data_IF_371576678771
#
_entry.id   IF_371576678771
#
_cell.length_a   1.000
_cell.length_b   1.000
_cell.length_c   1.000
_cell.angle_alpha   90.00
_cell.angle_beta   90.00
_cell.angle_gamma   90.00
#
_symmetry.space_group_name_H-M   'P 1'
#
loop_
_entity.id
_entity.type
_entity.pdbx_description
1 polymer ?
#
# COMPACT_ATOMS: atom_id res chain seq x y z
N UNK A 1 -3.07 -14.06 -0.96
CA UNK A 1 -4.66 -13.75 -0.71
C UNK A 1 -5.27 -13.67 -2.50
N UNK A 2 -6.31 -15.06 -1.91
CA UNK A 2 -7.02 -15.16 -3.38
C UNK A 2 -7.95 -14.43 -4.09
N UNK A 3 -8.15 -13.54 -3.08
CA UNK A 3 -9.02 -12.50 -4.04
C UNK A 3 -8.85 -11.27 -5.13
N UNK A 4 -7.41 -11.43 -4.57
CA UNK A 4 -6.47 -10.30 -5.30
C UNK A 4 -6.32 -10.86 -6.54
N UNK A 5 -5.14 -12.45 -6.23
CA UNK A 5 -5.21 -13.44 -7.31
C UNK A 5 -6.31 -13.23 -8.26
N UNK A 6 -7.28 -13.58 -8.18
CA UNK A 6 -8.19 -13.71 -9.08
C UNK A 6 -8.74 -12.16 -10.14
N UNK A 7 -8.48 -11.03 -8.99
CA UNK A 7 -8.66 -9.76 -9.50
C UNK A 7 -7.74 -9.35 -10.35
N UNK A 8 -6.48 -9.65 -10.21
CA UNK A 8 -5.53 -9.24 -11.36
C UNK A 8 -5.81 -10.55 -12.65
N UNK A 9 -6.23 -11.73 -12.20
CA UNK A 9 -5.51 -12.97 -13.59
C UNK A 9 -7.50 -11.79 -14.22
N UNK A 10 -8.51 -11.22 -13.28
CA UNK A 10 -9.76 -11.23 -14.73
C UNK A 10 -9.53 -9.44 -14.96
N UNK A 11 -9.09 -8.49 -14.47
CA UNK A 11 -8.51 -7.03 -14.70
C UNK A 11 -7.43 -6.40 -15.14
N UNK A 12 -6.02 -7.18 -14.76
CA UNK A 12 -4.90 -7.23 -14.92
C UNK A 12 -4.38 -7.25 -16.55
N UNK A 13 -3.76 -6.34 -16.80
CA UNK A 13 -2.99 -6.27 -18.24
C UNK A 13 -1.53 -6.33 -17.98
N UNK A 14 -0.88 -7.14 -18.62
CA UNK A 14 0.25 -7.77 -18.57
C UNK A 14 0.70 -6.84 -19.88
N UNK A 15 2.17 -6.26 -19.92
CA UNK A 15 2.68 -5.28 -20.85
C UNK A 15 4.08 -5.82 -20.53
N UNK A 16 4.00 -6.84 -22.02
CA UNK A 16 5.69 -7.41 -21.57
C UNK A 16 5.93 -8.63 -21.02
N UNK A 17 7.03 -8.70 -20.58
CA UNK A 17 7.44 -10.09 -19.80
C UNK A 17 7.67 -9.34 -18.11
N UNK A 18 7.72 -7.81 -17.62
CA UNK A 18 7.69 -8.05 -16.60
C UNK A 18 6.80 -6.61 -16.33
N UNK A 19 5.58 -6.34 -16.63
CA UNK A 19 5.14 -5.05 -16.79
C UNK A 19 3.08 -5.85 -15.79
N UNK A 20 3.17 -6.00 -15.15
CA UNK A 20 1.53 -5.92 -14.82
C UNK A 20 0.86 -4.83 -14.62
N UNK A 21 -0.32 -4.53 -15.38
CA UNK A 21 -0.92 -3.43 -15.74
C UNK A 21 -2.33 -3.57 -14.40
N UNK A 22 -2.29 -2.94 -13.49
CA UNK A 22 -3.28 -3.30 -12.26
C UNK A 22 -3.98 -1.57 -12.43
N UNK A 23 -3.93 -0.78 -13.06
CA UNK A 23 -4.75 0.59 -12.97
C UNK A 23 -6.17 0.63 -12.49
N UNK A 24 -6.77 -0.30 -13.37
CA UNK A 24 -8.07 -0.13 -12.97
C UNK A 24 -8.87 -0.47 -11.66
N UNK A 25 -8.13 -0.80 -10.64
CA UNK A 25 -8.51 -1.33 -9.50
C UNK A 25 -7.41 -1.03 -8.07
N UNK A 26 -5.91 -1.23 -8.45
CA UNK A 26 -5.18 -1.33 -7.54
C UNK A 26 -4.14 0.46 -7.13
N UNK A 27 -3.79 0.87 -8.63
CA UNK A 27 -3.12 2.09 -8.73
C UNK A 27 -3.61 3.37 -9.24
N UNK A 28 -4.34 3.24 -9.99
CA UNK A 28 -4.81 4.39 -10.64
C UNK A 28 -6.44 4.46 -9.98
N UNK A 29 -7.32 3.93 -10.41
CA UNK A 29 -9.10 3.63 -9.63
C UNK A 29 -8.72 2.38 -8.45
N UNK A 30 -8.80 2.84 -7.46
CA UNK A 30 -8.66 2.57 -6.43
C UNK A 30 -10.37 1.77 -5.62
N UNK A 31 -10.69 0.45 -5.61
CA UNK A 31 -11.40 -0.05 -5.50
C UNK A 31 -11.09 -0.54 -3.85
N UNK A 32 -11.74 0.15 -2.93
CA UNK A 32 -11.94 0.53 -1.35
C UNK A 32 -12.25 -0.96 -0.94
N UNK A 33 -13.14 -1.81 -1.39
CA UNK A 33 -13.92 -2.99 -0.87
C UNK A 33 -12.45 -3.66 -1.19
N UNK A 34 -11.65 -4.60 -2.24
CA UNK A 34 -10.28 -4.57 -2.48
C UNK A 34 -9.70 -4.33 -1.64
N UNK A 35 -8.92 -2.85 -0.90
CA UNK A 35 -8.29 -2.89 0.17
C UNK A 35 -8.61 -3.09 1.15
N UNK A 36 -9.81 -3.19 1.45
CA UNK A 36 -10.50 -3.15 2.73
C UNK A 36 -10.14 -4.91 2.93
N UNK A 37 -10.21 -5.58 2.38
CA UNK A 37 -9.80 -7.23 2.29
C UNK A 37 -8.29 -7.36 2.63
N UNK A 38 -7.62 -6.33 1.45
CA UNK A 38 -5.92 -6.74 1.40
C UNK A 38 -5.74 -6.21 3.20
N UNK A 39 -6.41 -5.25 3.39
CA UNK A 39 -6.31 -5.10 5.12
C UNK A 39 -6.36 -5.84 6.32
N UNK A 40 -7.13 -6.15 6.05
CA UNK A 40 -7.89 -7.24 6.92
C UNK A 40 -6.88 -8.72 6.53
N UNK A 41 -6.60 -8.83 5.44
CA UNK A 41 -5.54 -9.98 5.39
C UNK A 41 -4.48 -9.84 5.71
N UNK A 42 -3.86 -8.77 6.01
CA UNK A 42 -2.45 -8.61 6.60
C UNK A 42 -2.59 -8.32 8.21
N UNK A 43 -3.48 -7.65 8.41
CA UNK A 43 -3.73 -7.69 9.98
C UNK A 43 -4.01 -8.90 10.62
N UNK A 44 -4.98 -9.75 9.73
CA UNK A 44 -4.58 -11.14 10.59
C UNK A 44 -3.94 -11.88 10.88
N UNK A 45 -2.78 -11.49 9.53
CA UNK A 45 -1.20 -11.77 9.83
C UNK A 45 -0.68 -11.70 10.76
N UNK A 46 -0.81 -10.08 11.26
CA UNK A 46 0.41 -9.83 12.21
C UNK A 46 -0.20 -9.47 13.24
N UNK A 47 -1.56 -9.66 13.30
CA UNK A 47 -2.39 -9.27 14.92
C UNK A 47 -1.57 -9.47 16.23
N UNK A 48 -1.01 -10.87 16.24
CA UNK A 48 -0.29 -11.24 17.48
C UNK A 48 1.64 -10.82 17.26
N UNK A 49 1.99 -9.94 16.21
CA UNK A 49 3.07 -9.50 16.57
C UNK A 49 3.26 -7.92 17.10
N UNK A 50 2.29 -7.56 17.46
CA UNK A 50 2.83 -6.42 18.76
C UNK A 50 2.92 -5.24 17.82
N UNK A 51 2.47 -4.80 16.53
CA UNK A 51 1.81 -4.14 15.80
C UNK A 51 1.96 -2.77 16.37
N UNK A 52 2.46 -1.55 16.13
CA UNK A 52 2.51 -0.37 17.05
C UNK A 52 1.90 1.24 15.57
N UNK A 53 2.37 0.68 14.68
CA UNK A 53 2.52 1.65 13.31
C UNK A 53 2.39 0.50 12.23
N UNK A 54 1.92 1.31 10.95
CA UNK A 54 1.89 1.02 9.76
C UNK A 54 2.59 2.25 9.33
N UNK A 55 3.76 1.58 8.15
CA UNK A 55 4.61 2.82 7.42
C UNK A 55 4.81 2.23 6.07
N UNK A 56 4.28 3.08 5.47
CA UNK A 56 4.30 2.97 3.43
C UNK A 56 5.27 3.72 2.49
N UNK A 57 5.42 3.69 1.75
CA UNK A 57 6.08 5.07 1.41
C UNK A 57 4.69 5.42 -0.09
N UNK A 58 4.78 6.88 -0.20
CA UNK A 58 3.54 7.15 -0.94
C UNK A 58 4.02 7.10 -2.54
N UNK A 59 3.06 6.35 -3.57
CA UNK A 59 1.94 6.94 -3.52
C UNK A 59 0.73 5.52 -3.39
N UNK A 60 1.24 4.50 -4.24
CA UNK A 60 0.32 3.44 -4.26
C UNK A 60 0.10 2.65 -2.80
N UNK A 61 1.02 2.38 -2.10
CA UNK A 61 0.99 2.11 -1.21
C UNK A 61 0.00 2.14 -0.12
N UNK A 62 -0.18 3.96 -0.09
CA UNK A 62 -0.91 4.10 0.65
C UNK A 62 -2.49 3.92 1.07
N UNK A 63 -3.64 3.80 -0.34
CA UNK A 63 -4.48 2.84 0.05
C UNK A 63 -4.84 1.26 1.30
N UNK A 64 -3.76 0.91 0.71
CA UNK A 64 -3.40 -0.80 1.44
C UNK A 64 -3.02 -0.48 2.46
N UNK A 65 -2.36 0.31 2.65
CA UNK A 65 -1.69 0.26 4.23
C UNK A 65 -2.34 1.02 5.35
N UNK A 66 -3.30 1.81 4.63
CA UNK A 66 -4.44 2.83 5.30
C UNK A 66 -5.37 1.43 5.99
N UNK A 67 -5.70 0.70 5.25
CA UNK A 67 -6.79 -0.46 5.62
C UNK A 67 -5.67 -1.57 6.44
N UNK A 68 -4.78 -1.43 6.53
CA UNK A 68 -3.74 -2.72 7.68
C UNK A 68 -4.09 -1.29 8.82
N UNK A 69 -3.99 -0.58 8.63
CA UNK A 69 -3.93 0.21 9.82
C UNK A 69 -5.10 0.26 10.38
N UNK A 70 -5.85 0.40 10.25
CA UNK A 70 -7.69 0.26 10.87
C UNK A 70 -7.89 -0.64 11.05
N UNK A 71 -7.28 -1.76 10.25
CA UNK A 71 -7.41 -3.04 10.93
C UNK A 71 -7.12 -3.47 12.38
N UNK A 72 -5.72 -3.01 12.42
CA UNK A 72 -4.94 -3.23 13.52
C UNK A 72 -5.48 -2.15 14.24
N UNK A 73 -5.86 -1.52 14.41
CA UNK A 73 -6.11 0.37 15.35
C UNK A 73 -5.33 0.61 15.41
N UNK A 74 -4.03 0.74 14.77
CA UNK A 74 -2.92 2.05 14.83
C UNK A 74 -2.41 2.81 13.51
N UNK A 75 -1.50 3.99 14.25
CA UNK A 75 -1.60 5.26 12.80
C UNK A 75 -0.76 4.22 12.24
N UNK A 76 -1.37 5.21 11.10
CA UNK A 76 -0.28 4.93 9.80
C UNK A 76 0.23 6.71 9.35
N UNK A 77 1.60 6.33 8.83
CA UNK A 77 2.59 7.15 8.58
C UNK A 77 2.84 6.55 6.92
N UNK A 78 3.19 8.15 6.24
CA UNK A 78 3.74 7.46 5.10
C UNK A 78 5.13 7.84 4.65
N UNK A 79 6.08 8.09 4.13
CA UNK A 79 7.44 8.30 3.81
C UNK A 79 7.03 9.07 2.56
N UNK A 80 7.47 10.27 2.14
CA UNK A 80 7.61 11.45 1.07
C UNK A 80 8.14 10.89 0.30
N UNK A 81 7.98 10.94 -0.89
CA UNK A 81 9.20 10.46 -2.54
C UNK A 81 9.74 12.17 -2.80
N UNK A 82 9.26 13.17 -2.18
CA UNK A 82 9.81 14.11 -2.13
C UNK A 82 10.30 15.16 -0.89
N UNK A 83 10.54 16.28 -0.47
CA UNK A 83 10.47 17.23 0.36
C UNK A 83 9.95 17.94 0.29
N UNK A 84 8.43 18.03 1.36
CA UNK A 84 8.04 19.01 1.54
C UNK A 84 8.35 20.60 2.34
N UNK A 85 8.13 21.88 1.61
CA UNK A 85 8.27 23.01 2.17
C UNK A 85 8.22 22.83 4.06
N UNK A 86 7.46 22.99 4.43
CA UNK A 86 6.66 22.17 5.81
C UNK A 86 7.52 21.18 6.39
N UNK A 87 7.95 20.51 6.00
CA UNK A 87 8.94 19.56 6.65
C UNK A 87 10.50 20.00 6.81
N UNK A 88 10.62 21.20 7.70
CA UNK A 88 11.92 21.52 7.67
C UNK A 88 12.50 21.04 8.68
N UNK A 89 12.30 20.02 9.81
CA UNK A 89 12.87 19.64 10.69
C UNK A 89 13.00 18.26 11.35
N UNK A 90 13.61 17.16 11.85
CA UNK A 90 13.81 15.97 12.13
C UNK A 90 13.64 15.16 10.73
N UNK A 91 13.96 15.89 9.80
CA UNK A 91 13.83 14.44 8.52
C UNK A 91 14.82 13.95 8.50
N UNK A 92 14.39 12.84 8.23
CA UNK A 92 15.18 11.13 7.66
C UNK A 92 14.97 11.11 6.12
N UNK A 93 16.06 10.77 5.28
CA UNK A 93 16.05 10.85 4.05
C UNK A 93 16.57 9.76 3.88
N UNK A 94 16.49 8.47 2.84
CA UNK A 94 16.71 7.46 2.23
C UNK A 94 16.59 7.59 0.67
N UNK A 95 17.79 7.08 -0.30
CA UNK A 95 17.68 7.08 -1.74
C UNK A 95 17.33 5.81 -1.87
N UNK A 96 15.86 5.82 -2.78
CA UNK A 96 15.84 4.49 -3.17
C UNK A 96 15.61 4.77 -4.82
N UNK A 97 16.60 3.50 -5.41
CA UNK A 97 15.76 3.18 -6.56
C UNK A 97 14.54 2.53 -7.45
N UNK A 98 13.87 2.35 -7.80
CA UNK A 98 12.67 1.90 -8.68
C UNK A 98 12.34 1.96 -10.14
N UNK A 99 11.81 0.58 -10.42
CA UNK A 99 11.88 0.65 -11.85
C UNK A 99 10.76 0.90 -12.44
#
# INVERSE_FOLDING_TARGET
MKLLEERILKDGNVLGENILKVDSFLTHQVDFKLMKEIGQTFADRFKDAGVTKVVTIEASGIAPALYVAEALDVPMIFAKKAKNITMNEGILTAEVYSF
#
